data_IF_601713371155
#
_entry.id   IF_601713371155
#
_cell.length_a   1.000
_cell.length_b   1.000
_cell.length_c   1.000
_cell.angle_alpha   90.00
_cell.angle_beta   90.00
_cell.angle_gamma   90.00
#
_symmetry.space_group_name_H-M   'P 1'
#
loop_
_entity.id
_entity.type
_entity.pdbx_description
1 polymer ?
#
# COMPACT_ATOMS: atom_id res chain seq x y z
N UNK A 1 11.92 -6.88 31.87
CA UNK A 1 13.24 -6.28 31.10
C UNK A 1 13.44 -7.19 30.17
N UNK A 2 13.65 -8.64 30.64
CA UNK A 2 13.70 -10.01 29.02
C UNK A 2 12.25 -9.73 28.15
N UNK A 3 11.01 -9.70 29.29
CA UNK A 3 9.87 -9.34 28.23
C UNK A 3 9.23 -8.40 27.27
N UNK A 4 10.01 -7.11 27.90
CA UNK A 4 9.62 -6.01 26.93
C UNK A 4 10.53 -5.59 26.08
N UNK A 5 11.99 -6.48 26.03
CA UNK A 5 13.11 -6.37 25.31
C UNK A 5 12.64 -7.13 23.84
N UNK A 6 11.50 -8.37 24.12
CA UNK A 6 11.26 -9.43 23.64
C UNK A 6 10.18 -8.89 22.51
N UNK A 7 9.12 -8.25 23.45
CA UNK A 7 8.27 -7.15 22.63
C UNK A 7 8.44 -6.22 21.46
N UNK A 8 9.76 -5.49 22.11
CA UNK A 8 10.31 -4.33 21.00
C UNK A 8 10.71 -5.07 20.21
N UNK A 9 12.01 -6.84 20.18
CA UNK A 9 12.58 -6.95 19.26
C UNK A 9 11.30 -7.77 17.92
N UNK A 10 10.05 -8.34 18.70
CA UNK A 10 8.97 -8.70 17.98
C UNK A 10 8.42 -7.61 16.89
N UNK A 11 7.93 -6.59 17.34
CA UNK A 11 7.47 -5.19 16.46
C UNK A 11 8.38 -4.95 15.82
N UNK A 12 9.63 -4.95 16.29
CA UNK A 12 10.47 -4.73 14.71
C UNK A 12 10.71 -5.27 13.75
N UNK A 13 10.97 -6.73 14.15
CA UNK A 13 11.03 -7.74 12.88
C UNK A 13 9.20 -7.73 12.01
N UNK A 14 8.21 -7.86 12.85
CA UNK A 14 6.76 -7.84 12.08
C UNK A 14 6.53 -6.33 11.30
N UNK A 15 7.57 -5.37 11.50
CA UNK A 15 7.74 -4.35 11.21
C UNK A 15 8.40 -4.51 9.75
N UNK A 16 9.48 -4.82 10.02
CA UNK A 16 10.95 -5.38 8.49
C UNK A 16 10.26 -6.42 7.54
N UNK A 17 9.04 -7.17 8.27
CA UNK A 17 8.19 -8.35 6.73
C UNK A 17 7.07 -6.99 6.62
N UNK A 18 6.40 -6.83 6.80
CA UNK A 18 5.35 -6.03 6.45
C UNK A 18 5.77 -5.10 5.52
N UNK A 19 7.03 -4.29 5.80
CA UNK A 19 7.82 -3.45 5.17
C UNK A 19 8.48 -3.68 3.83
N UNK A 20 8.45 -5.03 4.06
CA UNK A 20 9.08 -5.85 3.16
C UNK A 20 7.66 -6.32 1.69
N UNK A 21 6.58 -6.83 2.27
CA UNK A 21 5.39 -7.17 1.71
C UNK A 21 4.73 -5.64 1.11
N UNK A 22 4.89 -4.61 1.45
CA UNK A 22 4.96 -3.41 0.91
C UNK A 22 5.22 -3.25 -0.67
N UNK A 23 6.91 -3.01 -0.13
CA UNK A 23 7.96 -2.89 -1.35
C UNK A 23 7.71 -3.80 -2.54
N UNK A 24 7.30 -5.40 -2.33
CA UNK A 24 6.96 -6.60 -3.46
C UNK A 24 5.70 -6.33 -3.93
N UNK A 25 4.17 -5.51 -3.05
CA UNK A 25 3.59 -5.07 -4.07
C UNK A 25 2.36 -6.08 -3.77
N UNK A 26 2.94 -7.60 -3.11
CA UNK A 26 2.05 -8.68 -3.08
C UNK A 26 3.05 -9.78 -1.97
N UNK A 27 1.58 -10.46 -1.14
CA UNK A 27 2.65 -11.47 -0.53
C UNK A 27 3.37 -12.65 -1.48
N UNK A 28 4.48 -12.99 -0.88
CA UNK A 28 5.00 -13.30 -1.69
C UNK A 28 4.76 -15.54 -1.55
N UNK A 29 4.45 -15.71 -0.52
CA UNK A 29 4.13 -16.81 0.44
C UNK A 29 3.29 -17.40 1.56
N UNK A 30 2.90 -18.26 1.41
CA UNK A 30 1.94 -19.42 2.05
C UNK A 30 3.07 -19.24 3.42
N UNK A 31 2.32 -18.46 4.67
CA UNK A 31 3.32 -18.65 5.35
C UNK A 31 4.39 -17.43 5.10
N UNK A 32 3.96 -15.95 5.74
CA UNK A 32 4.99 -14.69 6.25
C UNK A 32 5.57 -15.37 6.99
N UNK A 33 6.74 -14.71 7.46
CA UNK A 33 7.36 -14.73 7.98
C UNK A 33 7.40 -14.40 9.36
N UNK A 34 6.44 -15.03 10.71
CA UNK A 34 6.15 -14.86 11.72
C UNK A 34 7.14 -14.00 12.90
N UNK A 35 8.40 -14.11 12.32
CA UNK A 35 9.76 -14.45 12.55
C UNK A 35 10.64 -14.07 11.43
N UNK A 36 11.82 -13.63 11.88
CA UNK A 36 12.86 -13.77 11.31
C UNK A 36 13.50 -14.92 10.75
N UNK A 37 12.99 -15.85 11.56
CA UNK A 37 13.25 -17.15 11.25
C UNK A 37 12.32 -18.10 11.80
N UNK A 38 12.39 -19.63 11.36
CA UNK A 38 11.61 -20.70 11.58
C UNK A 38 12.48 -21.37 13.07
N UNK A 39 12.21 -21.29 14.28
CA UNK A 39 12.61 -22.19 15.40
C UNK A 39 11.87 -23.62 15.38
N UNK A 40 13.18 -24.29 15.25
CA UNK A 40 12.66 -25.98 15.76
C UNK A 40 11.78 -25.82 17.14
N UNK A 41 11.15 -26.64 16.58
CA UNK A 41 10.53 -27.11 17.57
C UNK A 41 11.11 -27.46 19.29
N UNK A 42 12.35 -28.35 18.89
CA UNK A 42 13.52 -28.57 20.00
C UNK A 42 13.97 -27.31 20.53
N UNK A 43 13.88 -27.36 21.98
CA UNK A 43 14.08 -26.14 23.02
C UNK A 43 15.54 -25.79 22.57
N UNK A 44 16.54 -27.01 22.31
CA UNK A 44 17.84 -27.38 22.45
C UNK A 44 18.23 -26.24 21.18
N UNK A 45 17.72 -26.90 19.80
CA UNK A 45 18.20 -26.14 18.21
C UNK A 45 17.81 -24.71 18.51
N UNK A 46 16.74 -24.32 19.28
CA UNK A 46 16.57 -22.62 19.71
C UNK A 46 17.68 -22.07 20.64
N UNK A 47 18.15 -22.68 21.29
CA UNK A 47 19.12 -21.95 22.30
C UNK A 47 20.30 -22.07 21.81
N UNK A 48 20.93 -22.91 20.57
CA UNK A 48 22.01 -23.06 20.01
C UNK A 48 21.93 -21.77 18.60
N UNK A 49 20.70 -21.66 18.27
CA UNK A 49 20.27 -21.13 17.33
C UNK A 49 20.51 -18.86 17.95
N UNK A 50 19.72 -19.24 18.54
CA UNK A 50 20.56 -18.12 19.75
C UNK A 50 21.56 -17.79 20.17
N UNK A 51 22.04 -18.61 20.40
CA UNK A 51 23.45 -17.88 20.81
C UNK A 51 24.21 -18.02 19.87
N UNK A 52 24.28 -18.47 18.52
CA UNK A 52 25.12 -18.18 17.32
C UNK A 52 24.80 -17.09 16.74
N UNK A 53 23.01 -16.79 16.79
CA UNK A 53 23.08 -15.25 15.70
C UNK A 53 22.72 -14.46 16.66
N UNK A 54 23.00 -14.45 17.75
CA UNK A 54 23.28 -12.91 18.86
C UNK A 54 24.73 -12.88 18.95
N UNK A 55 25.69 -13.81 18.55
CA UNK A 55 27.19 -13.53 19.49
C UNK A 55 28.02 -14.00 18.52
N UNK A 56 28.18 -14.54 17.58
CA UNK A 56 29.15 -15.01 16.54
C UNK A 56 28.82 -14.60 14.92
N UNK A 57 29.55 -13.99 14.35
CA UNK A 57 28.96 -13.16 12.93
C UNK A 57 27.46 -13.18 12.37
N UNK A 58 27.33 -12.04 12.32
CA UNK A 58 26.22 -10.83 11.39
C UNK A 58 24.81 -11.89 11.17
N UNK A 59 24.14 -11.69 12.09
CA UNK A 59 22.71 -11.76 11.86
C UNK A 59 22.20 -11.72 10.34
N UNK A 60 22.89 -10.93 9.60
CA UNK A 60 22.38 -10.53 7.95
C UNK A 60 22.37 -12.18 7.00
N UNK A 61 23.86 -12.72 7.29
CA UNK A 61 23.86 -13.56 6.61
C UNK A 61 23.09 -14.50 6.07
N UNK A 62 22.24 -14.64 7.15
CA UNK A 62 20.92 -15.51 7.12
C UNK A 62 19.57 -15.28 6.76
N UNK A 63 19.18 -14.39 6.82
CA UNK A 63 17.75 -13.70 6.00
C UNK A 63 18.00 -14.65 4.69
N UNK A 64 17.29 -15.00 4.14
CA UNK A 64 16.95 -15.80 2.73
C UNK A 64 17.12 -14.32 1.91
N UNK A 65 17.98 -14.28 1.42
CA UNK A 65 18.50 -12.52 1.04
C UNK A 65 17.79 -12.29 -0.48
N UNK A 66 16.81 -11.23 -0.03
CA UNK A 66 15.74 -10.49 -1.15
C UNK A 66 16.66 -9.38 -1.69
N UNK A 67 16.64 -8.71 -2.62
CA UNK A 67 17.32 -7.37 -3.17
C UNK A 67 16.47 -6.60 -2.25
N UNK A 68 14.93 -6.61 -1.82
CA UNK A 68 14.65 -5.74 -1.19
C UNK A 68 14.64 -5.48 -0.18
N UNK A 69 15.10 -6.31 1.33
CA UNK A 69 15.16 -6.45 2.73
C UNK A 69 15.89 -5.38 3.08
N UNK A 70 16.98 -4.78 2.14
CA UNK A 70 17.86 -3.59 3.00
C UNK A 70 16.66 -2.54 2.81
N UNK A 71 16.01 -1.87 2.04
CA UNK A 71 14.97 -1.01 1.91
C UNK A 71 13.95 -1.31 2.94
N UNK A 72 13.42 -2.99 3.09
CA UNK A 72 12.67 -2.64 3.94
C UNK A 72 12.82 -2.80 5.77
N UNK A 73 14.33 -2.54 5.97
CA UNK A 73 15.19 -2.19 6.95
C UNK A 73 14.91 -0.97 7.27
N UNK A 74 15.24 0.48 6.32
CA UNK A 74 15.07 1.13 6.22
C UNK A 74 13.96 1.73 5.97
N UNK A 75 12.91 1.40 5.64
CA UNK A 75 11.49 1.50 5.95
C UNK A 75 11.35 1.54 7.29
N UNK A 76 11.81 0.33 7.73
CA UNK A 76 10.87 0.32 9.61
C UNK A 76 11.45 1.30 10.25
N UNK A 77 13.04 1.48 9.73
CA UNK A 77 14.10 2.48 10.77
C UNK A 77 13.48 4.06 10.53
N UNK A 78 12.61 4.24 9.54
CA UNK A 78 12.09 5.80 9.11
C UNK A 78 10.89 5.47 9.71
N UNK A 79 10.24 4.52 10.02
CA UNK A 79 8.78 4.74 10.66
C UNK A 79 8.61 4.29 12.27
N UNK A 80 10.16 3.52 12.89
CA UNK A 80 9.92 3.12 14.58
C UNK A 80 9.43 4.15 15.25
N UNK A 81 10.04 5.62 15.37
CA UNK A 81 9.54 6.80 15.91
C UNK A 81 8.37 7.11 15.86
N UNK A 82 7.15 6.93 14.73
CA UNK A 82 6.01 7.38 14.33
C UNK A 82 4.78 6.04 14.18
N UNK A 83 4.13 6.03 15.69
CA UNK A 83 3.24 4.98 15.23
C UNK A 83 2.40 4.69 14.22
N UNK A 84 1.77 6.37 13.88
CA UNK A 84 1.20 6.45 12.80
C UNK A 84 1.26 5.86 11.43
N UNK A 85 2.63 5.67 11.17
CA UNK A 85 3.49 5.35 10.17
C UNK A 85 3.95 3.85 10.59
N UNK A 86 3.93 3.29 11.60
CA UNK A 86 3.89 1.50 11.47
C UNK A 86 2.70 0.97 11.26
N UNK A 87 1.20 1.84 11.81
CA UNK A 87 0.62 1.09 11.83
C UNK A 87 -0.16 1.34 10.45
N UNK A 88 -0.28 2.06 10.03
CA UNK A 88 0.10 2.55 8.08
C UNK A 88 0.51 1.34 7.10
N UNK A 89 1.76 0.98 7.90
CA UNK A 89 2.65 -0.27 6.91
C UNK A 89 1.72 -1.36 7.29
N UNK A 90 1.44 -2.01 8.56
CA UNK A 90 1.08 -2.85 9.00
C UNK A 90 -0.55 -3.13 8.45
N UNK A 91 -1.05 -1.97 8.38
CA UNK A 91 -2.88 -2.11 7.49
C UNK A 91 -2.20 -2.40 5.90
N UNK A 92 -1.43 -1.64 5.46
CA UNK A 92 -1.18 -1.69 4.24
C UNK A 92 -0.68 -3.45 3.90
N UNK A 93 0.14 -3.90 4.58
CA UNK A 93 0.91 -5.00 4.42
C UNK A 93 -0.82 -6.13 4.52
N UNK A 94 -1.46 -6.30 5.46
CA UNK A 94 -2.47 -6.77 6.14
C UNK A 94 -3.62 -7.05 4.88
N UNK A 95 -3.49 -5.89 4.08
CA UNK A 95 -4.50 -5.47 2.60
C UNK A 95 -4.10 -6.44 1.36
N UNK A 96 -2.69 -6.04 1.46
CA UNK A 96 -2.18 -7.74 0.72
C UNK A 96 -1.74 -8.90 0.71
N UNK A 97 -1.98 -9.36 2.01
CA UNK A 97 -2.37 -10.43 2.37
C UNK A 97 -3.94 -10.88 2.86
N UNK A 98 -4.88 -10.11 2.57
CA UNK A 98 -6.34 -10.27 2.26
C UNK A 98 -6.51 -9.72 0.66
N UNK A 99 -5.85 -9.49 -0.22
CA UNK A 99 -6.26 -9.71 -1.46
C UNK A 99 -4.97 -9.13 -2.40
N UNK A 100 -4.16 -9.36 -3.12
CA UNK A 100 -3.56 -8.74 -3.95
C UNK A 100 -3.36 -9.50 -5.66
N UNK A 101 -3.02 -8.46 -6.35
CA UNK A 101 -2.48 -9.24 -7.76
C UNK A 101 -0.93 -8.74 -8.06
N UNK A 102 -0.44 -9.92 -8.85
CA UNK A 102 1.10 -9.32 -8.66
C UNK A 102 0.88 -7.76 -9.57
N UNK A 103 2.20 -7.32 -9.61
CA UNK A 103 2.38 -6.34 -10.68
C UNK A 103 2.70 -6.66 -12.05
N UNK A 104 2.57 -7.75 -12.57
CA UNK A 104 3.46 -8.83 -13.61
C UNK A 104 1.24 -8.86 -14.33
N UNK A 105 0.54 -9.31 -13.24
CA UNK A 105 -0.69 -9.62 -13.84
C UNK A 105 -1.56 -8.39 -13.96
N UNK A 106 -0.65 -6.88 -13.79
CA UNK A 106 -0.76 -5.68 -14.08
C UNK A 106 -0.81 -4.95 -14.98
N UNK A 107 0.47 -5.54 -16.03
CA UNK A 107 1.05 -5.09 -17.15
C UNK A 107 0.09 -4.82 -18.61
N UNK A 108 0.30 -3.96 -19.08
CA UNK A 108 -0.66 -3.54 -20.03
C UNK A 108 -0.93 -4.42 -21.02
N UNK A 109 0.26 -4.85 -21.19
CA UNK A 109 0.48 -5.78 -22.29
C UNK A 109 -0.63 -7.17 -22.19
N UNK A 110 -1.23 -7.52 -20.92
CA UNK A 110 -2.49 -8.78 -20.82
C UNK A 110 -3.54 -8.22 -20.67
N UNK A 111 -4.00 -7.02 -21.03
CA UNK A 111 -5.26 -6.43 -20.97
C UNK A 111 -6.15 -7.20 -19.48
N UNK A 112 -7.27 -7.57 -20.19
CA UNK A 112 -7.71 -7.89 -18.36
C UNK A 112 -7.34 -9.34 -18.14
N UNK A 113 -6.91 -9.27 -17.41
CA UNK A 113 -5.95 -10.72 -16.97
C UNK A 113 -7.01 -11.12 -15.48
N UNK A 114 -7.55 -10.78 -15.30
CA UNK A 114 -8.69 -11.37 -13.97
C UNK A 114 -9.96 -10.97 -14.54
N UNK A 115 -11.02 -11.59 -14.13
CA UNK A 115 -12.16 -11.55 -14.26
C UNK A 115 -12.69 -10.48 -12.95
N UNK A 116 -13.15 -9.31 -13.06
CA UNK A 116 -13.83 -8.38 -12.35
C UNK A 116 -14.77 -8.76 -11.23
N UNK A 117 -15.75 -9.59 -12.00
CA UNK A 117 -16.78 -9.77 -11.10
C UNK A 117 -17.53 -11.13 -10.37
N UNK A 118 -17.03 -11.37 -9.53
CA UNK A 118 -17.42 -12.37 -8.83
C UNK A 118 -18.39 -13.20 -8.14
N UNK A 119 -19.40 -13.40 -8.24
CA UNK A 119 -20.49 -14.15 -7.58
C UNK A 119 -20.04 -14.73 -6.24
N UNK A 120 -18.80 -15.15 -5.95
CA UNK A 120 -18.40 -15.86 -5.11
C UNK A 120 -18.36 -14.65 -3.74
N UNK A 121 -19.67 -14.98 -2.55
CA UNK A 121 -19.61 -14.22 -1.72
C UNK A 121 -18.17 -13.78 -0.64
N UNK A 122 -17.01 -14.97 -0.58
CA UNK A 122 -15.94 -15.10 0.10
C UNK A 122 -15.02 -13.72 -0.67
N UNK A 123 -14.94 -14.02 -1.78
CA UNK A 123 -13.80 -13.39 -2.86
C UNK A 123 -14.54 -11.64 -2.39
N UNK A 124 -15.94 -11.53 -2.56
CA UNK A 124 -16.38 -9.93 -2.05
C UNK A 124 -16.09 -9.40 -0.88
N UNK A 125 -16.60 -10.34 0.25
CA UNK A 125 -15.50 -9.61 1.33
C UNK A 125 -14.68 -9.23 1.85
N UNK A 126 -13.76 -10.62 1.36
CA UNK A 126 -11.89 -9.84 1.28
C UNK A 126 -11.53 -8.78 0.29
N UNK A 127 -12.28 -8.52 -1.03
CA UNK A 127 -11.98 -7.44 -1.66
C UNK A 127 -12.30 -5.98 -1.06
N UNK A 128 -13.55 -6.26 0.00
CA UNK A 128 -14.22 -5.26 1.12
C UNK A 128 -12.91 -4.25 2.02
N UNK A 129 -12.56 -6.06 2.43
CA UNK A 129 -11.64 -6.13 3.95
C UNK A 129 -10.20 -5.11 3.14
N UNK A 130 -9.37 -5.67 2.13
CA UNK A 130 -8.29 -5.53 1.67
C UNK A 130 -8.95 -3.93 1.08
N UNK A 131 -9.65 -3.46 0.69
CA UNK A 131 -10.21 -1.99 0.11
C UNK A 131 -9.96 -1.11 1.78
N UNK A 132 -10.79 -1.44 2.24
CA UNK A 132 -10.94 -0.89 3.71
C UNK A 132 -9.49 -0.49 4.27
N UNK A 133 -8.63 -1.64 4.28
CA UNK A 133 -7.37 -1.53 5.19
C UNK A 133 -6.49 -0.93 4.55
N UNK A 134 -6.50 -0.56 2.70
CA UNK A 134 -5.54 0.16 2.02
C UNK A 134 -5.85 1.41 2.62
N UNK A 135 -7.03 1.73 2.39
CA UNK A 135 -7.66 3.47 2.56
C UNK A 135 -7.77 3.82 4.10
N UNK A 136 -7.45 3.07 5.18
CA UNK A 136 -7.55 2.83 7.01
C UNK A 136 -5.71 3.37 6.61
N UNK A 137 -5.25 2.73 5.96
CA UNK A 137 -3.25 2.99 6.11
C UNK A 137 -2.67 4.85 5.57
N UNK A 138 -3.85 5.48 4.64
CA UNK A 138 -4.30 6.39 4.34
C UNK A 138 -4.58 7.62 5.04
N UNK A 139 -5.41 6.73 5.89
CA UNK A 139 -6.26 7.51 6.94
C UNK A 139 -4.86 7.73 8.86
N UNK A 140 -4.55 6.69 8.50
CA UNK A 140 -3.27 6.84 9.83
C UNK A 140 -2.00 8.06 9.25
N UNK A 141 -1.79 8.54 8.03
CA UNK A 141 -0.99 9.32 7.31
C UNK A 141 -1.59 10.44 8.01
N UNK A 142 -2.87 10.78 7.87
CA UNK A 142 -3.39 11.82 8.26
C UNK A 142 -3.63 12.66 6.23
N UNK A 143 -3.73 11.69 5.63
CA UNK A 143 -3.48 12.27 4.42
C UNK A 143 -5.10 12.27 3.41
N UNK A 144 -5.91 11.21 4.41
CA UNK A 144 -7.20 10.71 3.50
C UNK A 144 -8.12 12.55 3.57
N UNK A 145 -9.36 12.33 2.72
CA UNK A 145 -9.59 13.66 2.33
C UNK A 145 -11.01 13.80 3.83
N UNK A 146 -11.00 14.72 4.11
CA UNK A 146 -11.45 15.55 5.61
C UNK A 146 -12.34 16.08 4.78
N UNK A 147 -13.30 15.91 4.23
CA UNK A 147 -14.53 16.65 3.87
C UNK A 147 -15.56 16.84 5.29
N UNK A 148 -16.24 18.11 5.23
CA UNK A 148 -17.68 18.45 6.24
C UNK A 148 -18.70 18.78 5.46
N UNK A 149 -19.66 19.19 6.01
CA UNK A 149 -20.75 20.28 5.54
C UNK A 149 -20.62 21.71 5.60
N UNK A 150 -19.48 22.16 6.26
CA UNK A 150 -19.35 23.49 6.67
C UNK A 150 -17.64 23.61 5.54
N UNK A 151 -17.10 22.31 5.35
CA UNK A 151 -16.26 22.33 4.27
C UNK A 151 -15.93 21.54 3.38
N UNK A 152 -16.91 21.61 1.87
CA UNK A 152 -17.02 20.54 0.92
C UNK A 152 -16.06 20.38 0.22
N UNK A 153 -15.57 18.87 -0.57
CA UNK A 153 -14.89 18.70 -0.89
C UNK A 153 -15.07 19.20 -2.31
N UNK A 154 -16.14 19.57 -2.64
CA UNK A 154 -16.15 19.61 -3.88
C UNK A 154 -17.19 20.89 -4.20
N UNK A 155 -17.14 21.88 -5.65
CA UNK A 155 -18.19 22.74 -5.88
C UNK A 155 -19.55 21.94 -5.61
N UNK A 156 -20.71 22.95 -5.19
CA UNK A 156 -22.00 22.23 -4.96
C UNK A 156 -22.26 22.22 -6.51
N UNK A 157 -23.33 20.85 -6.28
CA UNK A 157 -23.73 20.39 -7.59
C UNK A 157 -22.35 20.09 -8.54
N UNK A 158 -21.13 20.04 -8.44
CA UNK A 158 -20.47 19.55 -9.65
C UNK A 158 -19.61 18.40 -8.71
N UNK A 159 -18.15 17.67 -9.74
CA UNK A 159 -17.44 16.69 -9.10
C UNK A 159 -16.00 17.65 -9.18
N UNK A 160 -16.32 18.84 -9.60
CA UNK A 160 -14.99 19.80 -9.12
C UNK A 160 -14.24 20.10 -7.93
N UNK A 161 -13.14 19.85 -7.77
CA UNK A 161 -12.41 20.96 -6.45
C UNK A 161 -12.99 21.83 -5.97
N UNK A 162 -13.76 22.10 -4.44
CA UNK A 162 -13.62 23.50 -4.10
C UNK A 162 -12.29 23.35 -3.89
N UNK A 163 -12.12 24.76 -4.69
CA UNK A 163 -10.25 25.40 -4.75
C UNK A 163 -9.54 25.49 -3.52
N UNK A 164 -10.66 26.11 -2.61
CA UNK A 164 -9.88 26.11 -0.90
C UNK A 164 -9.77 25.06 -0.28
N UNK A 165 -10.17 23.79 -0.72
CA UNK A 165 -10.35 22.60 -0.01
C UNK A 165 -9.21 21.68 -0.53
N UNK A 166 -9.25 21.87 -1.89
CA UNK A 166 -7.90 21.49 -2.62
C UNK A 166 -6.29 21.90 -2.45
N UNK A 167 -6.47 23.22 -2.28
CA UNK A 167 -5.08 23.72 -2.06
C UNK A 167 -4.46 23.63 -0.44
N UNK A 168 -5.93 23.43 0.36
CA UNK A 168 -5.17 22.91 2.02
C UNK A 168 -5.01 21.44 1.41
N UNK A 169 -5.78 21.23 0.64
CA UNK A 169 -5.01 18.96 0.84
C UNK A 169 -3.49 19.10 -0.05
N UNK A 170 -3.45 19.83 -0.78
CA UNK A 170 -2.27 19.59 -1.10
C UNK A 170 -1.10 20.34 -0.51
N UNK A 171 -1.49 21.11 0.40
CA UNK A 171 -0.91 21.64 1.67
C UNK A 171 -0.33 20.59 2.48
N UNK A 172 -0.90 19.72 2.51
CA UNK A 172 -0.86 18.71 3.35
C UNK A 172 -0.50 17.59 3.10
N UNK A 173 0.21 17.32 2.02
CA UNK A 173 0.64 16.00 0.89
C UNK A 173 1.97 17.21 1.01
N UNK A 174 2.42 18.13 0.68
CA UNK A 174 3.91 18.91 0.79
C UNK A 174 3.98 18.44 2.01
N UNK A 175 3.64 19.22 2.91
CA UNK A 175 4.25 19.24 4.65
C UNK A 175 4.15 17.60 5.29
N UNK A 176 3.88 16.75 4.37
CA UNK A 176 4.44 15.47 4.18
C UNK A 176 5.71 14.84 3.63
N UNK A 177 6.13 15.59 3.17
CA UNK A 177 7.29 15.20 1.82
C UNK A 177 7.01 14.66 0.48
N UNK A 178 5.61 15.07 0.31
CA UNK A 178 4.56 14.16 -1.10
C UNK A 178 4.55 15.07 -1.85
N UNK A 179 4.78 15.46 -2.84
CA UNK A 179 4.28 16.06 -4.67
C UNK A 179 3.09 15.64 -4.42
N UNK A 180 2.32 17.52 -4.12
CA UNK A 180 0.92 16.64 -5.06
C UNK A 180 0.65 16.98 -6.15
N UNK A 181 1.30 17.11 -7.02
CA UNK A 181 0.96 17.24 -8.71
C UNK A 181 1.70 16.11 -8.84
N UNK A 182 1.72 14.96 -8.22
CA UNK A 182 2.38 13.69 -8.60
C UNK A 182 0.72 13.02 -9.45
N UNK A 183 0.85 12.47 -10.37
CA UNK A 183 -0.09 11.53 -11.34
C UNK A 183 0.15 10.30 -10.78
N UNK A 184 -0.98 9.51 -10.92
CA UNK A 184 -1.10 7.88 -10.59
C UNK A 184 -1.58 7.03 -11.85
N UNK A 185 -1.06 6.05 -12.08
CA UNK A 185 -1.82 4.61 -13.24
C UNK A 185 -2.60 4.38 -12.39
N UNK A 186 -3.98 4.51 -12.66
CA UNK A 186 -5.21 4.50 -12.61
C UNK A 186 -5.58 3.16 -13.16
N UNK A 187 -5.55 1.68 -12.90
CA UNK A 187 -5.82 0.65 -13.70
C UNK A 187 -7.28 0.94 -13.84
N UNK A 188 -7.86 0.77 -14.82
CA UNK A 188 -9.27 0.77 -15.22
C UNK A 188 -9.47 -0.72 -16.77
N UNK A 189 -9.62 -1.61 -15.92
CA UNK A 189 -10.04 -2.77 -16.81
C UNK A 189 -11.09 -3.40 -17.01
N UNK A 190 -11.93 -4.09 -17.92
CA UNK A 190 -13.26 -5.04 -17.60
C UNK A 190 -14.09 -3.86 -18.54
N UNK A 191 -15.21 -4.39 -18.75
CA UNK A 191 -16.70 -4.06 -19.30
C UNK A 191 -16.98 -2.54 -19.23
N UNK A 192 -17.87 -2.02 -20.14
CA UNK A 192 -18.16 -0.27 -20.43
C UNK A 192 -19.13 0.02 -18.81
N UNK A 193 -19.92 -0.77 -18.28
CA UNK A 193 -20.55 -1.06 -16.98
C UNK A 193 -20.06 -0.78 -15.46
N UNK A 194 -18.38 -0.61 -15.60
CA UNK A 194 -17.55 -0.34 -14.44
C UNK A 194 -17.93 0.78 -13.82
N UNK A 195 -17.36 0.83 -12.75
CA UNK A 195 -17.30 1.65 -11.33
C UNK A 195 -16.79 3.36 -12.76
N UNK A 196 -17.87 4.12 -12.73
CA UNK A 196 -17.26 5.17 -13.24
C UNK A 196 -15.98 5.74 -12.45
N UNK A 197 -14.74 5.74 -13.25
CA UNK A 197 -13.29 6.74 -12.81
C UNK A 197 -13.98 8.29 -12.87
N UNK A 198 -14.06 9.16 -11.76
CA UNK A 198 -15.09 10.60 -12.51
C UNK A 198 -14.16 11.02 -14.08
N UNK A 199 -15.50 10.83 -14.63
CA UNK A 199 -15.29 10.92 -16.03
C UNK A 199 -14.15 12.61 -16.51
N UNK A 200 -13.90 12.96 -15.56
CA UNK A 200 -13.71 14.83 -15.72
C UNK A 200 -12.27 15.46 -15.31
N UNK A 201 -11.26 13.99 -15.38
CA UNK A 201 -10.24 14.54 -15.41
C UNK A 201 -9.13 13.49 -15.92
N UNK A 202 -9.29 12.60 -17.20
CA UNK A 202 -9.00 10.83 -17.40
C UNK A 202 -8.74 11.36 -18.96
N UNK A 203 -7.06 11.80 -18.56
CA UNK A 203 -6.07 11.52 -19.48
C UNK A 203 -6.23 9.96 -19.85
N UNK A 204 -6.03 9.05 -20.87
CA UNK A 204 -5.38 7.83 -20.69
C UNK A 204 -4.25 8.18 -20.46
N UNK A 205 -3.64 6.44 -19.77
CA UNK A 205 -1.86 6.63 -19.29
C UNK A 205 -1.35 6.28 -21.03
N UNK A 206 -0.07 6.39 -21.08
CA UNK A 206 0.43 6.46 -22.27
C UNK A 206 0.76 4.70 -22.58
N UNK A 207 -0.26 3.58 -21.78
CA UNK A 207 -0.29 2.70 -21.95
C UNK A 207 -1.10 2.01 -22.12
N UNK A 208 -2.56 3.03 -22.28
CA UNK A 208 -4.01 2.89 -22.68
C UNK A 208 -4.27 2.70 -24.11
N UNK A 209 -5.03 1.78 -24.55
CA UNK A 209 -5.55 1.66 -25.92
C UNK A 209 -6.83 1.93 -26.14
N UNK A 210 -7.33 2.36 -24.89
CA UNK A 210 -8.93 3.11 -25.13
C UNK A 210 -10.04 2.15 -25.24
N UNK A 211 -9.48 0.77 -25.05
CA UNK A 211 -10.58 -0.54 -25.52
C UNK A 211 -10.67 -1.68 -24.95
N UNK A 212 -9.50 -2.13 -24.49
CA UNK A 212 -9.41 -3.35 -23.70
C UNK A 212 -8.71 -2.90 -22.40
N UNK A 213 -7.65 -2.23 -22.62
CA UNK A 213 -6.54 -1.19 -21.46
C UNK A 213 -7.39 0.09 -21.48
N UNK A 214 -8.28 0.41 -20.18
CA UNK A 214 -8.53 2.27 -20.23
C UNK A 214 -7.70 2.40 -19.11
N UNK A 215 -6.60 2.38 -18.71
CA UNK A 215 -5.79 2.97 -17.64
C UNK A 215 -5.80 4.07 -18.16
N UNK A 216 -5.76 4.89 -17.15
CA UNK A 216 -6.01 6.40 -16.48
C UNK A 216 -4.63 7.05 -16.01
N UNK A 217 -3.88 8.16 -15.91
CA UNK A 217 -2.99 8.88 -15.28
C UNK A 217 -4.59 10.03 -14.74
N UNK A 218 -4.53 9.62 -13.31
CA UNK A 218 -5.39 10.94 -12.39
C UNK A 218 -4.34 11.72 -11.13
N UNK A 219 -4.55 12.63 -11.23
CA UNK A 219 -3.81 13.33 -9.91
C UNK A 219 -3.67 12.68 -8.96
N UNK A 220 -2.81 12.82 -7.73
CA UNK A 220 -2.40 12.05 -6.26
C UNK A 220 -3.33 12.74 -5.54
N UNK A 221 -4.26 14.12 -5.56
CA UNK A 221 -5.85 14.54 -4.70
C UNK A 221 -6.70 13.48 -5.24
N UNK A 222 -6.82 13.42 -6.69
CA UNK A 222 -8.47 12.45 -7.37
C UNK A 222 -7.87 11.14 -6.94
N UNK A 223 -7.11 10.58 -6.64
CA UNK A 223 -6.95 9.21 -6.12
C UNK A 223 -6.93 8.74 -4.93
N UNK A 224 -6.28 9.90 -4.35
CA UNK A 224 -6.55 9.26 -2.75
C UNK A 224 -8.39 9.72 -2.33
N UNK A 225 -9.04 10.52 -3.43
CA UNK A 225 -10.51 11.01 -3.03
C UNK A 225 -10.88 9.56 -3.64
N UNK A 226 -10.66 9.09 -4.85
CA UNK A 226 -11.71 7.75 -5.46
C UNK A 226 -11.15 6.79 -4.14
N UNK A 227 -10.11 6.54 -3.85
CA UNK A 227 -10.26 5.48 -3.09
C UNK A 227 -11.03 5.74 -1.98
N UNK A 228 -11.21 7.30 -1.06
CA UNK A 228 -12.24 7.20 -0.44
C UNK A 228 -13.32 7.04 -0.84
N UNK A 229 -14.18 7.32 -1.87
CA UNK A 229 -15.27 6.71 -2.46
C UNK A 229 -15.56 4.99 -2.71
N UNK A 230 -14.43 4.40 -3.37
CA UNK A 230 -14.48 3.04 -3.18
C UNK A 230 -14.77 2.39 -1.70
N UNK A 231 -14.01 3.29 -0.57
CA UNK A 231 -14.15 2.41 0.41
C UNK A 231 -15.92 2.60 1.30
N UNK A 232 -16.12 3.88 0.87
CA UNK A 232 -17.92 4.60 1.10
C UNK A 232 -18.32 3.90 0.56
N UNK A 233 -18.21 3.44 -0.61
CA UNK A 233 -19.58 2.19 -1.27
C UNK A 233 -19.15 1.21 -1.15
N UNK A 234 -18.48 -0.10 0.13
CA UNK A 234 -17.87 -1.07 0.50
C UNK A 234 -18.75 -1.02 1.90
N UNK A 235 -18.69 0.09 2.46
CA UNK A 235 -18.91 0.25 3.67
C UNK A 235 -20.58 0.91 4.21
N UNK A 236 -21.02 1.58 2.86
CA UNK A 236 -22.00 2.43 3.45
C UNK A 236 -23.78 1.74 3.55
N UNK A 237 -23.25 0.56 2.45
CA UNK A 237 -24.55 -0.50 2.25
C UNK A 237 -24.42 -1.79 1.94
N UNK A 238 -25.52 -2.41 2.68
CA UNK A 238 -25.57 -3.94 2.84
C UNK A 238 -24.80 -4.71 1.20
N UNK A 239 -24.68 -5.58 1.04
CA UNK A 239 -23.90 -6.15 -0.48
C UNK A 239 -24.67 -5.97 -1.25
N UNK A 240 -24.58 -5.05 -1.93
CA UNK A 240 -25.90 -4.75 -2.97
C UNK A 240 -25.53 -4.90 -4.90
N UNK A 241 -26.56 -4.79 -5.51
CA UNK A 241 -25.82 -5.34 -6.75
C UNK A 241 -25.00 -4.00 -7.27
N UNK A 242 -24.36 -2.75 -6.80
CA UNK A 242 -23.52 -2.08 -7.05
C UNK A 242 -22.21 -2.90 -6.51
N UNK A 243 -22.07 -3.73 -5.50
CA UNK A 243 -21.21 -3.88 -5.00
C UNK A 243 -20.80 -5.50 -5.73
N UNK A 244 -21.29 -5.82 -6.68
CA UNK A 244 -21.33 -6.69 -7.50
C UNK A 244 -19.88 -6.27 -8.49
N UNK A 245 -19.68 -4.50 -8.70
CA UNK A 245 -18.47 -4.19 -9.49
C UNK A 245 -17.53 -3.71 -9.17
N UNK A 246 -17.05 -4.37 -7.77
CA UNK A 246 -15.58 -4.34 -7.15
C UNK A 246 -14.79 -5.35 -7.46
N UNK A 247 -13.78 -5.60 -8.29
CA UNK A 247 -12.85 -6.68 -7.78
C UNK A 247 -11.17 -6.90 -7.70
N UNK A 248 -10.25 -7.18 -8.22
CA UNK A 248 -8.89 -6.89 -8.08
C UNK A 248 -8.11 -5.61 -8.42
N UNK A 249 -8.85 -4.97 -9.38
CA UNK A 249 -8.38 -3.82 -10.25
C UNK A 249 -8.72 -2.65 -8.77
N UNK A 250 -9.77 -2.50 -8.41
CA UNK A 250 -10.04 -1.22 -7.26
C UNK A 250 -9.22 -2.09 -5.91
N UNK A 251 -8.76 -2.77 -5.36
CA UNK A 251 -8.06 -3.59 -4.41
C UNK A 251 -6.06 -2.63 -4.75
N UNK A 252 -6.06 -3.45 -5.98
CA UNK A 252 -4.89 -2.72 -6.78
C UNK A 252 -4.58 -1.64 -6.57
N UNK A 253 -5.55 -0.76 -7.17
CA UNK A 253 -5.40 1.04 -7.40
C UNK A 253 -5.15 1.55 -5.65
N UNK A 254 -6.19 1.11 -5.11
CA UNK A 254 -6.30 1.95 -3.62
C UNK A 254 -4.64 1.47 -2.93
N UNK A 255 -4.48 -0.12 -3.20
CA UNK A 255 -3.57 -0.29 -2.34
C UNK A 255 -1.86 0.00 -3.37
N UNK A 256 -1.75 0.54 -4.18
CA UNK A 256 -0.76 1.48 -5.05
C UNK A 256 -0.47 2.61 -4.88
N UNK A 257 -2.17 3.93 -4.11
CA UNK A 257 -2.14 4.84 -3.71
C UNK A 257 -1.21 4.88 -2.18
N UNK A 258 -1.96 3.70 -1.44
CA UNK A 258 -0.96 3.82 -0.08
C UNK A 258 -0.26 3.75 -0.06
N UNK A 259 0.86 2.79 -0.70
CA UNK A 259 1.72 2.41 -1.04
C UNK A 259 2.81 3.39 -1.60
N UNK A 260 2.55 4.17 -2.17
CA UNK A 260 3.24 5.28 -2.57
C UNK A 260 3.37 6.12 -1.72
N UNK A 261 1.90 6.84 -0.80
CA UNK A 261 1.99 7.56 0.21
C UNK A 261 2.99 7.10 1.33
N UNK A 262 3.20 5.54 1.45
CA UNK A 262 3.72 5.70 2.62
C UNK A 262 5.38 5.34 2.51
N UNK A 263 5.57 5.02 1.18
CA UNK A 263 7.11 4.85 0.87
C UNK A 263 7.85 6.27 0.54
N UNK A 264 6.52 7.63 0.06
CA UNK A 264 7.36 8.87 0.15
C UNK A 264 7.74 9.22 0.84
N UNK A 265 6.45 9.11 1.99
CA UNK A 265 6.68 9.48 3.14
C UNK A 265 8.30 9.55 4.23
N UNK A 266 8.26 7.93 4.12
CA UNK A 266 9.90 7.30 4.29
C UNK A 266 11.02 8.00 3.35
N UNK A 267 11.19 8.94 2.29
CA UNK A 267 11.75 9.24 1.71
C UNK A 267 12.83 7.59 0.33
N UNK A 268 11.69 6.72 0.69
CA UNK A 268 12.11 5.56 -0.28
C UNK A 268 11.16 4.84 -1.83
N UNK A 269 10.48 5.92 -1.74
CA UNK A 269 9.68 5.42 -3.17
C UNK A 269 10.97 5.44 -4.30
N UNK A 270 10.40 4.37 -5.06
CA UNK A 270 11.25 4.09 -6.21
C UNK A 270 12.61 3.66 -5.68
N UNK A 271 13.28 3.49 -4.61
CA UNK A 271 14.58 3.26 -4.05
C UNK A 271 15.23 1.85 -4.29
N UNK A 272 15.64 1.75 -4.93
CA UNK A 272 16.70 0.08 -4.87
C UNK A 272 17.55 0.11 -3.77
N UNK A 273 18.13 -1.23 -3.90
CA UNK A 273 19.16 -1.46 -2.51
C UNK A 273 20.70 -0.18 -2.73
N UNK A 274 20.81 -0.98 -4.24
CA UNK A 274 22.18 0.22 -4.62
C UNK A 274 21.94 0.95 -4.25
N UNK A 275 21.16 1.91 -4.85
CA UNK A 275 21.01 3.18 -4.25
C UNK A 275 20.95 3.86 -3.28
N UNK A 276 20.30 3.16 -2.00
CA UNK A 276 20.25 3.38 -0.82
C UNK A 276 21.74 3.02 -0.25
N UNK A 277 22.72 1.97 -0.95
CA UNK A 277 24.03 1.83 0.07
C UNK A 277 24.83 3.11 -0.91
N UNK A 278 24.51 3.64 -1.68
CA UNK A 278 25.69 4.69 -2.31
C UNK A 278 24.70 5.68 -0.90
N UNK A 279 23.80 6.41 -1.12
CA UNK A 279 22.80 7.55 -0.27
C UNK A 279 23.58 7.22 1.60
N UNK A 280 24.09 6.12 1.73
CA UNK A 280 24.63 5.76 3.00
C UNK A 280 26.06 6.38 3.50
N UNK A 281 26.78 5.63 1.55
CA UNK A 281 28.37 5.57 1.54
C UNK A 281 29.01 7.21 1.33
N UNK A 282 27.77 7.62 1.14
CA UNK A 282 27.61 9.71 0.97
C UNK A 282 27.59 10.40 2.57
N UNK A 283 27.01 9.88 3.32
CA UNK A 283 26.57 10.64 4.51
C UNK A 283 27.81 10.02 5.38
N UNK A 284 28.63 9.41 5.16
CA UNK A 284 29.90 9.15 6.02
C UNK A 284 31.10 9.61 5.18
N UNK A 285 31.25 10.41 4.27
CA UNK A 285 32.10 11.10 4.55
C UNK A 285 31.95 12.77 4.37
#
# INVERSE_FOLDING_TARGET
>A
MLETEQTEANNIIQLVCAANVILEGFPVVKNPPTSGFELSDDQADRQITFENLFRRDGLFQWFTYRDTLPVAVAVAAAAWGNNRLVYAIHKLAMSYETESVTPWSMHPRYGQAFEKHTANFASRVRTSVAINLAYSAIEELDLGVKASRENPRNIKGTPYWEPKFLRKFKERLHKAGIDPERTIDWVTRGGQSEVPVYEMLNQLSDYSDGAEVRDRQISLPDAINFSEYLRNKMTAHAFSSETNRLGPYEVYNVQQVARYLILSKCNLWNTWTEELRERYNQALR
#
